data_IF_731859994281
#
_entry.id   IF_731859994281
#
_cell.length_a   1.000
_cell.length_b   1.000
_cell.length_c   1.000
_cell.angle_alpha   90.00
_cell.angle_beta   90.00
_cell.angle_gamma   90.00
#
_symmetry.space_group_name_H-M   'P 1'
#
loop_
_entity.id
_entity.type
_entity.pdbx_description
1 polymer ?
#
# COMPACT_ATOMS: atom_id res chain seq x y z
N UNK A 1 17.60 9.91 27.64
CA UNK A 1 16.85 9.32 26.41
C UNK A 1 16.92 9.83 25.36
N UNK A 2 18.42 9.43 24.61
CA UNK A 2 19.04 10.04 23.55
C UNK A 2 19.24 8.50 22.27
N UNK A 3 19.00 7.59 22.81
CA UNK A 3 19.24 6.16 22.24
C UNK A 3 18.23 5.53 20.90
N UNK A 4 17.17 6.17 20.85
CA UNK A 4 16.56 5.17 20.13
C UNK A 4 16.09 6.00 19.05
N UNK A 5 16.78 7.51 18.16
CA UNK A 5 16.61 7.87 16.67
C UNK A 5 17.40 7.55 16.32
N UNK A 6 18.84 6.98 16.72
CA UNK A 6 19.81 6.51 15.88
C UNK A 6 19.74 5.14 15.29
N UNK A 7 18.66 4.31 15.46
CA UNK A 7 17.98 2.72 15.12
C UNK A 7 17.72 3.03 13.65
N UNK A 8 16.57 4.34 13.56
CA UNK A 8 15.58 4.27 12.53
C UNK A 8 16.30 4.81 11.71
N UNK A 9 17.41 5.60 11.20
CA UNK A 9 18.51 5.94 10.23
C UNK A 9 19.13 4.93 9.65
N UNK A 10 20.00 3.93 10.92
CA UNK A 10 20.30 2.54 10.84
C UNK A 10 19.60 1.45 9.66
N UNK A 11 18.43 1.27 10.20
CA UNK A 11 17.81 0.52 9.62
C UNK A 11 17.21 0.69 8.16
N UNK A 12 17.43 1.91 7.40
CA UNK A 12 17.57 2.54 6.09
C UNK A 12 18.70 2.03 5.58
N UNK A 13 19.42 2.09 6.43
CA UNK A 13 20.99 1.88 5.70
C UNK A 13 21.15 0.66 5.18
N UNK A 14 20.61 -0.37 6.42
CA UNK A 14 20.69 -1.97 6.00
C UNK A 14 19.64 -2.37 5.23
N UNK A 15 18.73 -1.95 4.71
CA UNK A 15 18.20 -2.10 3.77
C UNK A 15 18.60 -2.28 2.52
N UNK A 16 19.54 -0.73 2.57
CA UNK A 16 20.38 -0.19 1.27
C UNK A 16 21.56 -0.07 1.26
N UNK A 17 22.28 -1.00 2.29
CA UNK A 17 23.25 -1.11 2.64
C UNK A 17 24.13 -1.91 1.60
N UNK A 18 24.21 -1.93 0.01
CA UNK A 18 24.81 -2.22 -0.99
C UNK A 18 25.00 -1.39 -1.85
N UNK A 19 23.32 -0.99 -2.14
CA UNK A 19 23.61 -0.09 -3.11
C UNK A 19 23.65 1.40 -2.87
N UNK A 20 25.34 1.39 -3.15
CA UNK A 20 25.72 3.21 -3.53
C UNK A 20 24.66 3.78 -4.60
N UNK A 21 23.80 3.91 -4.37
CA UNK A 21 22.28 4.80 -5.30
C UNK A 21 23.96 5.55 -5.52
N UNK A 22 24.40 6.12 -6.36
CA UNK A 22 25.22 7.21 -6.84
C UNK A 22 23.78 7.69 -7.50
N UNK A 23 22.84 8.31 -6.71
CA UNK A 23 22.26 9.22 -7.33
C UNK A 23 23.31 10.51 -7.29
N UNK A 24 24.07 10.54 -8.27
CA UNK A 24 24.60 11.86 -8.81
C UNK A 24 23.34 12.76 -9.09
N UNK A 25 22.78 13.47 -8.48
CA UNK A 25 22.11 14.88 -8.72
C UNK A 25 23.02 15.72 -9.62
N UNK A 26 22.78 15.35 -10.92
CA UNK A 26 23.63 15.88 -11.57
C UNK A 26 23.15 17.23 -11.51
N UNK A 27 23.76 18.30 -10.66
CA UNK A 27 23.45 19.88 -10.97
C UNK A 27 22.99 20.35 -12.21
N UNK A 28 21.53 20.30 -11.80
CA UNK A 28 20.77 20.73 -13.63
C UNK A 28 19.34 20.01 -13.77
N UNK A 29 19.05 18.87 -12.58
CA UNK A 29 18.08 17.70 -12.92
C UNK A 29 17.16 18.96 -12.35
N UNK A 30 15.91 19.45 -13.73
CA UNK A 30 15.10 20.02 -13.20
C UNK A 30 13.86 19.08 -12.78
N UNK A 31 12.58 19.56 -12.37
CA UNK A 31 11.72 18.94 -11.75
C UNK A 31 11.41 18.34 -12.69
N UNK A 32 10.93 18.73 -14.42
CA UNK A 32 10.36 18.37 -15.35
C UNK A 32 11.15 17.16 -16.05
N UNK A 33 12.60 16.82 -15.98
CA UNK A 33 13.36 15.64 -16.16
C UNK A 33 13.09 14.63 -15.59
N UNK A 34 12.43 14.74 -13.60
CA UNK A 34 12.04 13.75 -12.94
C UNK A 34 10.54 13.44 -13.62
N UNK A 35 9.90 14.35 -14.22
CA UNK A 35 8.07 13.97 -14.47
C UNK A 35 7.92 13.09 -15.65
N UNK A 36 9.32 13.20 -16.46
CA UNK A 36 9.23 12.03 -17.37
C UNK A 36 9.58 10.48 -16.85
N UNK A 37 10.24 10.77 -15.85
CA UNK A 37 10.68 8.75 -15.49
C UNK A 37 9.10 7.96 -15.65
N UNK A 38 9.82 6.65 -15.78
CA UNK A 38 9.03 5.67 -15.64
C UNK A 38 8.40 5.58 -14.48
N UNK A 39 9.04 5.69 -13.52
CA UNK A 39 8.31 5.64 -11.83
C UNK A 39 7.53 6.66 -11.45
N UNK A 40 7.82 7.76 -12.23
CA UNK A 40 6.50 8.81 -12.31
C UNK A 40 5.11 8.95 -12.66
N UNK A 41 5.73 8.41 -14.18
CA UNK A 41 4.16 7.60 -15.29
C UNK A 41 3.35 7.02 -14.07
N UNK A 42 4.09 5.81 -13.90
CA UNK A 42 3.42 4.79 -13.20
C UNK A 42 2.57 5.01 -11.56
N UNK A 43 2.89 5.82 -11.27
CA UNK A 43 2.78 6.51 -10.21
C UNK A 43 1.58 7.55 -10.20
N UNK A 44 1.73 8.22 -11.46
CA UNK A 44 0.77 8.91 -11.72
C UNK A 44 -0.52 8.32 -12.51
N UNK A 45 -0.60 6.92 -13.38
CA UNK A 45 -1.46 6.11 -13.62
C UNK A 45 -2.06 5.44 -11.95
N UNK A 46 -1.01 4.91 -11.41
CA UNK A 46 -1.71 4.45 -10.54
C UNK A 46 -2.89 4.97 -9.52
N UNK A 47 -2.53 6.32 -9.61
CA UNK A 47 -3.36 7.65 -8.54
C UNK A 47 -4.35 7.69 -9.08
N UNK A 48 -4.37 8.08 -10.55
CA UNK A 48 -5.44 8.37 -11.70
C UNK A 48 -6.29 7.19 -11.47
N UNK A 49 -6.08 5.79 -11.64
CA UNK A 49 -6.73 4.53 -11.66
C UNK A 49 -7.50 4.16 -10.82
N UNK A 50 -6.74 4.45 -9.20
CA UNK A 50 -7.01 4.41 -7.83
C UNK A 50 -7.90 5.47 -7.66
N UNK A 51 -8.09 6.43 -7.85
CA UNK A 51 -8.86 7.72 -7.36
C UNK A 51 -9.71 7.94 -8.54
N UNK A 52 -9.98 7.05 -9.79
CA UNK A 52 -11.16 7.24 -10.67
C UNK A 52 -12.32 7.66 -10.47
N UNK A 53 -13.31 8.28 -10.42
CA UNK A 53 -14.90 8.13 -10.10
C UNK A 53 -15.07 6.91 -10.44
N UNK A 54 -15.15 5.91 -11.05
CA UNK A 54 -15.64 4.55 -11.26
C UNK A 54 -15.42 3.58 -9.96
N UNK A 55 -13.95 4.49 -9.29
CA UNK A 55 -14.20 3.28 -7.97
C UNK A 55 -14.52 3.92 -6.83
N UNK A 56 -15.69 4.95 -6.84
CA UNK A 56 -16.66 5.42 -6.31
C UNK A 56 -15.58 5.85 -4.62
N UNK A 57 -14.72 6.16 -4.60
CA UNK A 57 -14.52 6.35 -3.44
C UNK A 57 -13.69 5.28 -2.67
N UNK A 58 -14.40 4.13 -2.30
CA UNK A 58 -13.32 2.61 -2.37
C UNK A 58 -14.05 2.55 -0.75
N UNK A 59 -15.20 3.05 -0.57
CA UNK A 59 -15.65 2.94 0.54
C UNK A 59 -15.55 0.87 1.13
N UNK A 60 -15.42 0.65 2.27
CA UNK A 60 -15.19 -0.53 2.48
C UNK A 60 -16.77 -1.21 2.38
N UNK A 61 -16.40 -3.01 1.73
CA UNK A 61 -17.57 -3.10 1.40
C UNK A 61 -17.99 -2.79 -0.08
N UNK A 62 -17.63 -1.98 -0.76
CA UNK A 62 -18.45 -1.48 -1.75
C UNK A 62 -17.92 -1.80 -2.92
N UNK A 63 -18.45 -2.13 -4.05
CA UNK A 63 -18.00 -2.05 -5.38
C UNK A 63 -16.69 -1.72 -6.06
N UNK A 64 -16.17 -0.14 -5.37
CA UNK A 64 -15.46 0.50 -5.45
C UNK A 64 -13.87 -0.08 -4.72
N UNK A 65 -14.02 -0.58 -3.79
CA UNK A 65 -13.51 -1.23 -2.98
C UNK A 65 -13.07 -2.59 -3.64
N UNK A 66 -13.64 -3.68 -4.17
CA UNK A 66 -13.91 -4.81 -4.98
C UNK A 66 -13.10 -4.82 -6.22
N UNK A 67 -13.18 -3.69 -6.61
CA UNK A 67 -12.53 -2.76 -8.59
C UNK A 67 -10.81 -2.62 -8.04
N UNK A 68 -10.88 -1.58 -6.55
CA UNK A 68 -9.62 -1.67 -6.26
C UNK A 68 -8.83 -3.10 -6.07
N UNK A 69 -9.40 -3.90 -5.39
CA UNK A 69 -8.85 -5.01 -4.86
C UNK A 69 -8.20 -5.50 -6.22
N UNK A 70 -9.31 -6.52 -7.30
CA UNK A 70 -8.86 -6.66 -8.37
C UNK A 70 -7.66 -6.17 -9.44
N UNK A 71 -7.91 -4.38 -9.44
CA UNK A 71 -6.63 -3.64 -10.09
C UNK A 71 -5.10 -3.89 -9.14
N UNK A 72 -4.93 -3.54 -7.92
CA UNK A 72 -4.26 -4.24 -7.24
C UNK A 72 -3.09 -5.81 -7.40
N UNK A 73 -4.15 -6.52 -7.28
CA UNK A 73 -3.83 -7.79 -7.98
C UNK A 73 -3.77 -8.56 -9.29
N UNK A 74 -3.95 -7.50 -10.05
CA UNK A 74 -3.26 -7.48 -11.54
C UNK A 74 -2.35 -7.20 -11.43
N UNK A 75 -2.48 -5.83 -10.94
CA UNK A 75 -0.76 -4.94 -11.13
C UNK A 75 0.22 -5.93 -10.72
N UNK A 76 -0.42 -6.34 -9.03
CA UNK A 76 1.09 -7.23 -8.77
C UNK A 76 1.33 -8.52 -9.60
N UNK A 77 -0.07 -9.57 -10.22
CA UNK A 77 0.49 -10.90 -11.39
C UNK A 77 1.36 -10.05 -12.52
N UNK A 78 1.05 -8.87 -13.00
CA UNK A 78 1.60 -8.05 -14.27
C UNK A 78 3.19 -8.03 -13.32
N UNK A 79 3.54 -7.62 -12.70
CA UNK A 79 4.71 -7.21 -11.87
C UNK A 79 5.46 -8.62 -11.87
N UNK A 80 4.91 -9.72 -11.58
CA UNK A 80 5.43 -11.19 -12.00
C UNK A 80 5.44 -11.45 -10.18
N UNK A 81 4.70 -11.02 -9.24
CA UNK A 81 4.92 -11.19 -7.76
C UNK A 81 3.78 -12.54 -7.24
N UNK A 82 3.94 -13.32 -6.35
CA UNK A 82 2.83 -14.21 -6.21
C UNK A 82 1.78 -14.16 -5.15
N UNK A 83 0.83 -14.01 -5.85
CA UNK A 83 -0.28 -13.44 -5.20
C UNK A 83 -0.90 -14.34 -4.37
N UNK A 84 -0.91 -14.17 -2.72
CA UNK A 84 -1.76 -15.39 -2.21
C UNK A 84 -3.09 -15.12 -1.68
N UNK A 85 -3.50 -13.93 -2.07
CA UNK A 85 -4.45 -13.85 -1.57
C UNK A 85 -5.81 -14.20 -2.65
N UNK A 86 -5.47 -15.04 -3.36
CA UNK A 86 -6.42 -15.38 -4.60
C UNK A 86 -7.02 -14.19 -5.63
N UNK A 87 -7.74 -14.35 -6.45
CA UNK A 87 -8.10 -13.69 -7.35
C UNK A 87 -9.18 -11.94 -6.65
N UNK A 88 -9.72 -12.92 -5.65
CA UNK A 88 -11.41 -11.94 -5.38
C UNK A 88 -10.51 -11.11 -3.66
N UNK A 89 -9.06 -11.24 -3.31
CA UNK A 89 -8.59 -11.22 -2.42
C UNK A 89 -8.82 -11.69 -1.49
N UNK A 90 -8.23 -11.72 -0.76
CA UNK A 90 -8.63 -12.26 1.32
C UNK A 90 -9.71 -11.53 2.07
N UNK A 91 -10.56 -12.23 1.91
CA UNK A 91 -12.27 -11.96 1.97
C UNK A 91 -12.69 -12.09 3.42
N UNK A 92 -12.46 -11.38 4.65
CA UNK A 92 -12.96 -11.37 6.17
C UNK A 92 -14.43 -10.40 5.90
N UNK A 93 -15.33 -10.67 7.03
CA UNK A 93 -16.50 -10.12 7.54
C UNK A 93 -16.46 -9.37 8.67
N UNK A 94 -16.99 -8.05 8.58
CA UNK A 94 -16.63 -7.28 9.73
C UNK A 94 -18.49 -7.18 10.88
N UNK A 95 -18.97 -7.54 11.65
CA UNK A 95 -20.18 -7.68 12.04
C UNK A 95 -20.01 -6.07 12.71
N UNK A 96 -21.22 -5.61 12.21
CA UNK A 96 -21.72 -4.09 12.36
C UNK A 96 -22.60 -4.37 13.63
N UNK A 97 -22.70 -2.63 14.06
CA UNK A 97 -23.65 -2.32 15.36
C UNK A 97 -25.56 -2.70 15.12
N UNK A 98 -25.81 -2.54 13.86
CA UNK A 98 -27.18 -3.46 12.95
C UNK A 98 -26.98 -4.80 13.34
N UNK A 99 -26.16 -5.36 13.33
CA UNK A 99 -26.26 -7.10 13.46
C UNK A 99 -25.49 -7.45 12.16
N UNK A 100 -25.91 -6.62 10.96
CA UNK A 100 -25.40 -7.00 9.67
C UNK A 100 -23.79 -7.43 9.23
N UNK A 101 -23.32 -7.95 8.64
CA UNK A 101 -21.52 -8.07 7.92
C UNK A 101 -21.16 -7.38 7.31
N UNK A 102 -20.32 -6.23 6.98
CA UNK A 102 -19.83 -5.84 6.14
C UNK A 102 -18.56 -6.46 5.71
N UNK A 103 -18.45 -7.39 4.51
CA UNK A 103 -17.24 -7.84 3.72
C UNK A 103 -16.47 -7.28 3.38
N UNK A 104 -15.40 -7.35 3.31
CA UNK A 104 -13.88 -6.21 2.99
C UNK A 104 -13.02 -7.65 2.45
N UNK A 105 -11.95 -7.29 1.90
CA UNK A 105 -10.52 -8.03 1.55
C UNK A 105 -9.76 -7.24 1.86
N UNK A 106 -8.61 -8.35 2.20
CA UNK A 106 -6.87 -7.55 1.86
C UNK A 106 -6.61 -8.07 0.33
N UNK A 107 -5.61 -7.54 -0.35
CA UNK A 107 -4.76 -8.29 -1.01
C UNK A 107 -3.45 -8.24 -0.64
N UNK A 108 -2.94 -9.07 -0.54
CA UNK A 108 -1.72 -10.18 0.16
C UNK A 108 -0.93 -10.51 -1.46
N UNK A 109 0.38 -10.16 -1.56
CA UNK A 109 1.60 -10.54 -2.59
C UNK A 109 3.03 -10.79 -2.11
N UNK A 110 3.62 -11.82 -2.18
CA UNK A 110 4.33 -12.19 -1.80
C UNK A 110 6.08 -12.30 -2.45
N UNK A 111 6.78 -11.61 -2.14
CA UNK A 111 8.24 -12.12 -3.00
C UNK A 111 9.44 -12.39 -2.11
N UNK A 112 9.79 -13.83 -2.78
CA UNK A 112 10.83 -14.28 -2.02
C UNK A 112 12.15 -14.29 -1.72
N UNK A 113 12.65 -13.51 -0.97
CA UNK A 113 14.43 -13.70 -0.85
C UNK A 113 14.87 -14.51 -0.85
N UNK A 114 16.50 -14.07 -1.44
CA UNK A 114 17.55 -14.86 -1.77
C UNK A 114 18.11 -15.48 -1.09
N UNK A 115 18.41 -14.77 0.69
CA UNK A 115 19.04 -15.60 1.18
C UNK A 115 18.86 -16.80 1.93
N UNK A 116 19.06 -18.13 1.68
CA UNK A 116 18.66 -19.14 2.43
C UNK A 116 18.12 -19.35 4.32
N UNK A 117 19.23 -18.08 4.48
CA UNK A 117 18.82 -18.18 6.16
C UNK A 117 17.56 -17.14 6.32
N UNK A 118 17.85 -16.07 5.45
CA UNK A 118 16.56 -14.95 5.93
C UNK A 118 15.68 -15.24 5.00
N UNK A 119 15.05 -15.69 3.72
CA UNK A 119 13.81 -16.25 3.44
C UNK A 119 12.85 -16.43 4.08
N UNK A 120 12.91 -17.07 5.22
CA UNK A 120 12.00 -17.03 6.05
C UNK A 120 11.83 -16.07 7.22
N UNK A 121 12.36 -14.91 7.20
CA UNK A 121 12.03 -13.77 7.60
C UNK A 121 11.59 -12.75 7.33
N UNK A 122 10.26 -11.86 7.26
CA UNK A 122 9.57 -10.83 6.69
C UNK A 122 9.20 -9.79 6.65
N UNK A 123 9.67 -8.80 5.83
CA UNK A 123 9.33 -7.39 5.70
C UNK A 123 8.05 -7.22 4.95
N UNK A 124 6.88 -6.71 6.32
CA UNK A 124 6.04 -5.94 5.19
C UNK A 124 6.14 -4.88 5.08
N UNK A 125 5.19 -4.48 3.87
CA UNK A 125 5.07 -3.33 3.09
C UNK A 125 4.04 -2.93 2.98
N UNK A 126 3.01 -2.37 3.53
CA UNK A 126 1.69 -1.90 3.44
C UNK A 126 0.92 -0.93 3.55
N UNK A 127 -0.55 -0.87 2.54
CA UNK A 127 -1.24 0.70 2.55
C UNK A 127 -2.37 -0.23 2.73
N UNK A 128 -3.10 1.17 3.16
CA UNK A 128 -4.31 1.22 2.97
C UNK A 128 -5.62 0.98 1.67
N UNK A 129 -6.36 0.28 1.33
CA UNK A 129 -7.05 0.48 0.29
C UNK A 129 -8.29 0.85 0.03
N UNK A 130 -9.02 1.34 1.28
CA UNK A 130 -10.71 1.92 1.37
C UNK A 130 -10.28 2.94 1.41
N UNK A 131 -11.35 3.66 1.46
CA UNK A 131 -11.57 5.42 1.80
C UNK A 131 -12.89 5.61 2.48
N UNK A 132 -13.64 6.22 2.09
CA UNK A 132 -14.63 6.92 2.64
C UNK A 132 -15.92 6.88 2.48
N UNK A 133 -15.74 6.45 0.72
CA UNK A 133 -16.50 6.55 -0.32
C UNK A 133 -17.51 7.48 -0.68
N UNK A 134 -18.84 7.70 -0.90
CA UNK A 134 -19.69 8.69 -0.96
C UNK A 134 -20.36 9.13 0.21
N UNK A 135 -21.35 10.37 0.56
CA UNK A 135 -21.66 10.91 1.48
C UNK A 135 -22.66 11.79 1.54
N UNK A 136 -23.68 12.06 1.89
CA UNK A 136 -24.84 13.14 1.68
C UNK A 136 -24.65 14.36 2.52
N UNK A 137 -24.40 15.19 2.10
CA UNK A 137 -24.79 16.28 3.00
C UNK A 137 -25.60 17.43 2.26
N UNK A 138 -25.66 18.25 3.53
CA UNK A 138 -26.80 19.13 3.38
C UNK A 138 -26.12 20.80 3.37
N UNK A 139 -25.83 21.21 1.86
CA UNK A 139 -25.17 22.68 1.76
C UNK A 139 -26.31 23.86 1.91
N UNK A 140 -26.60 24.98 2.68
CA UNK A 140 -27.67 26.27 2.08
C UNK A 140 -28.95 25.56 1.67
N UNK A 141 -29.37 24.21 2.78
CA UNK A 141 -30.67 23.61 2.43
C UNK A 141 -30.77 22.99 1.37
N UNK A 142 -29.92 22.49 0.29
CA UNK A 142 -29.86 21.39 -0.76
C UNK A 142 -28.92 20.23 -0.48
N UNK A 143 -29.62 19.38 -0.56
CA UNK A 143 -29.09 18.01 -0.33
C UNK A 143 -27.84 17.94 -1.60
N UNK A 144 -26.57 17.48 -1.37
CA UNK A 144 -25.32 17.48 -2.22
C UNK A 144 -24.56 16.29 -2.46
N UNK A 145 -24.60 15.32 -2.97
CA UNK A 145 -24.13 14.19 -2.95
C UNK A 145 -22.37 14.33 -3.16
N UNK A 146 -21.23 14.03 -2.03
CA UNK A 146 -19.74 14.22 -2.08
C UNK A 146 -19.57 13.13 -2.03
N UNK A 147 -18.11 12.42 -3.33
CA UNK A 147 -17.51 11.59 -3.29
C UNK A 147 -16.03 11.87 -2.66
N UNK A 148 -15.67 11.28 -1.96
CA UNK A 148 -14.18 10.96 -1.63
C UNK A 148 -12.83 10.68 -2.33
N UNK A 149 -12.85 10.74 -3.58
CA UNK A 149 -12.05 10.01 -4.51
C UNK A 149 -10.89 9.30 -3.71
N UNK A 150 -9.92 10.17 -2.83
CA UNK A 150 -8.65 9.74 -1.90
C UNK A 150 -7.91 9.62 -2.15
N UNK A 151 -7.39 10.50 -3.69
CA UNK A 151 -5.98 10.68 -4.66
C UNK A 151 -4.82 10.11 -3.24
N UNK A 152 -4.99 11.69 -2.78
CA UNK A 152 -3.05 11.10 -1.64
C UNK A 152 -3.57 10.68 -0.06
N UNK A 153 -5.37 9.76 0.08
CA UNK A 153 -5.96 9.51 1.47
C UNK A 153 -6.82 7.88 0.72
N UNK A 154 -5.66 7.15 0.01
CA UNK A 154 -4.53 6.23 0.27
C UNK A 154 -4.42 6.02 -1.24
N UNK A 155 -4.74 6.23 -2.35
CA UNK A 155 -4.16 6.29 -3.41
C UNK A 155 -2.59 6.46 -3.61
N UNK A 156 -2.43 7.31 -3.34
CA UNK A 156 -0.92 8.00 -3.64
C UNK A 156 -0.05 6.36 -2.36
N UNK A 157 -0.40 6.00 -1.30
CA UNK A 157 0.59 4.94 -0.96
C UNK A 157 0.48 3.67 -1.46
N UNK A 158 -0.73 3.02 -1.85
CA UNK A 158 -1.00 2.22 -2.72
C UNK A 158 -0.25 2.19 -4.06
N UNK A 159 -0.51 3.27 -4.75
CA UNK A 159 0.49 3.32 -5.78
C UNK A 159 2.20 3.67 -5.58
N UNK A 160 2.47 4.21 -4.78
CA UNK A 160 3.95 3.84 -4.15
C UNK A 160 4.24 2.13 -3.73
N UNK A 161 3.55 1.12 -2.99
CA UNK A 161 3.33 0.02 -2.45
C UNK A 161 3.43 -0.90 -3.79
N UNK A 162 3.02 -0.07 -5.30
CA UNK A 162 3.00 -1.14 -6.03
C UNK A 162 4.21 -1.02 -6.69
N UNK A 163 5.07 0.77 -6.84
CA UNK A 163 5.72 0.89 -7.53
C UNK A 163 7.08 0.00 -6.97
N UNK A 164 6.97 -0.03 -5.75
CA UNK A 164 8.02 -0.65 -4.80
C UNK A 164 8.19 -1.74 -5.23
N UNK A 165 6.94 -2.55 -5.14
CA UNK A 165 7.05 -3.76 -5.92
C UNK A 165 6.99 -4.25 -7.07
N UNK A 166 7.27 -3.41 -8.13
CA UNK A 166 7.97 -3.36 -9.33
C UNK A 166 9.80 -3.47 -8.97
N UNK A 167 9.90 -2.50 -8.33
CA UNK A 167 11.37 -2.16 -8.08
C UNK A 167 12.18 -3.09 -7.61
N UNK A 168 11.66 -3.62 -6.29
CA UNK A 168 11.90 -4.92 -5.46
C UNK A 168 12.41 -6.61 -6.19
N UNK A 169 10.78 -6.53 -7.37
CA UNK A 169 11.14 -7.54 -7.88
C UNK A 169 12.27 -7.73 -8.95
N UNK A 170 12.22 -6.85 -9.89
CA UNK A 170 13.14 -6.43 -10.77
C UNK A 170 14.69 -6.40 -9.68
N UNK A 171 15.35 -5.92 -8.43
CA UNK A 171 16.50 -6.27 -8.08
C UNK A 171 16.53 -7.66 -6.98
N UNK A 172 15.31 -8.42 -6.89
CA UNK A 172 15.02 -9.83 -6.01
C UNK A 172 16.62 -9.77 -5.67
N UNK A 173 17.43 -10.18 -6.87
CA UNK A 173 18.39 -10.97 -5.85
C UNK A 173 19.70 -10.33 -5.16
N UNK A 174 19.01 -8.47 -4.16
CA UNK A 174 19.62 -7.94 -2.96
C UNK A 174 18.79 -8.36 -2.39
N UNK A 175 17.65 -9.05 -2.43
CA UNK A 175 16.77 -8.72 -0.56
C UNK A 175 17.26 -10.59 -0.41
N UNK A 176 17.53 -9.83 1.04
CA UNK A 176 17.91 -10.98 1.67
C UNK A 176 16.60 -11.43 2.62
N UNK A 177 16.17 -10.93 3.13
CA UNK A 177 14.30 -11.62 3.62
C UNK A 177 13.35 -11.52 2.64
N UNK A 178 12.05 -11.74 2.57
CA UNK A 178 11.15 -12.31 1.94
C UNK A 178 10.32 -10.50 2.04
N UNK A 179 9.40 -10.29 1.32
CA UNK A 179 8.30 -8.79 1.50
C UNK A 179 7.23 -9.68 0.94
N UNK A 180 6.43 -9.48 2.21
CA UNK A 180 4.52 -9.17 2.36
C UNK A 180 4.17 -7.74 1.50
N UNK A 181 4.09 -7.59 0.27
CA UNK A 181 3.10 -6.65 0.28
C UNK A 181 1.27 -6.79 0.43
N UNK A 182 0.81 -5.91 1.34
CA UNK A 182 -0.03 -6.09 1.77
C UNK A 182 -1.17 -4.48 1.73
N UNK A 183 -2.02 -4.61 0.84
CA UNK A 183 -3.36 -3.43 0.33
C UNK A 183 -4.31 -4.26 1.25
N UNK A 184 -4.57 -3.03 2.45
CA UNK A 184 -5.15 -3.85 3.81
C UNK A 184 -6.48 -2.93 3.54
N UNK A 185 -7.75 -3.67 3.33
CA UNK A 185 -9.41 -3.26 3.22
C UNK A 185 -9.83 -3.02 4.55
N UNK A 186 -10.86 -2.56 4.59
CA UNK A 186 -11.33 -1.86 6.06
C UNK A 186 -10.49 -1.15 7.12
N UNK A 187 -9.83 -0.45 6.57
CA UNK A 187 -8.93 0.45 7.41
C UNK A 187 -9.73 1.57 8.06
N UNK A 188 -10.49 2.29 7.28
CA UNK A 188 -11.89 3.09 7.63
C UNK A 188 -12.75 2.71 9.03
N UNK A 189 -12.57 0.88 8.99
CA UNK A 189 -13.55 0.45 9.95
C UNK A 189 -12.53 -0.01 10.92
N UNK A 190 -12.15 0.73 11.58
CA UNK A 190 -11.13 -0.14 13.20
C UNK A 190 -10.05 -0.24 12.72
N UNK A 191 -9.26 -0.51 11.68
CA UNK A 191 -8.31 -0.97 10.51
C UNK A 191 -8.47 -2.67 10.98
N UNK A 192 -9.84 -3.24 10.60
CA UNK A 192 -10.06 -4.74 10.26
C UNK A 192 -9.39 -5.36 9.69
N UNK A 193 -9.03 -4.76 8.45
CA UNK A 193 -8.31 -5.63 7.31
C UNK A 193 -6.03 -6.23 8.09
N UNK A 194 -5.99 -5.30 8.88
CA UNK A 194 -5.02 -5.12 9.73
C UNK A 194 -5.28 -6.08 10.57
N UNK A 195 -6.26 -6.11 11.34
CA UNK A 195 -6.46 -7.07 12.52
C UNK A 195 -6.46 -8.34 12.19
N UNK A 196 -7.43 -8.67 11.12
CA UNK A 196 -7.53 -10.15 9.89
C UNK A 196 -6.12 -10.32 9.95
N UNK A 197 -5.54 -9.55 9.19
CA UNK A 197 -4.21 -10.69 8.51
C UNK A 197 -3.00 -11.06 9.73
N UNK A 198 -3.05 -10.14 10.67
CA UNK A 198 -2.10 -10.38 11.77
C UNK A 198 -3.09 -11.66 12.62
N UNK A 199 -4.05 -11.77 12.74
CA UNK A 199 -4.79 -12.76 13.61
C UNK A 199 -5.67 -13.83 12.98
N UNK A 200 -5.18 -13.96 11.64
CA UNK A 200 -6.45 -14.85 11.19
C UNK A 200 -5.67 -15.24 9.56
N UNK A 201 -5.26 -14.17 8.56
CA UNK A 201 -4.79 -14.47 7.74
C UNK A 201 -2.97 -15.40 7.72
N UNK A 202 -2.06 -14.61 7.84
CA UNK A 202 -0.70 -14.89 8.49
C UNK A 202 -0.74 -15.51 9.46
N UNK A 203 -0.09 -16.87 9.07
CA UNK A 203 0.10 -17.91 10.52
C UNK A 203 1.40 -17.45 11.24
N UNK A 204 2.59 -16.90 10.19
CA UNK A 204 4.05 -16.99 10.51
C UNK A 204 4.26 -15.37 11.10
N UNK A 205 3.48 -14.64 11.63
CA UNK A 205 3.43 -12.95 12.62
C UNK A 205 4.82 -12.94 13.25
N UNK A 206 5.23 -14.06 14.12
CA UNK A 206 6.50 -14.05 14.58
C UNK A 206 7.71 -13.99 13.87
N UNK A 207 7.65 -14.43 12.72
CA UNK A 207 9.18 -14.10 11.65
C UNK A 207 8.60 -13.04 11.13
N UNK A 208 7.88 -11.77 11.07
CA UNK A 208 7.95 -10.71 10.81
C UNK A 208 8.73 -9.84 11.33
N UNK A 209 10.09 -9.41 10.59
CA UNK A 209 10.97 -8.35 11.34
C UNK A 209 10.48 -7.28 11.40
N UNK A 210 9.69 -6.83 10.53
CA UNK A 210 9.32 -5.26 10.28
C UNK A 210 8.16 -4.95 9.59
N UNK A 211 7.92 -3.77 9.62
CA UNK A 211 6.68 -3.34 8.70
C UNK A 211 7.03 -1.81 8.59
N UNK A 212 6.71 -1.79 7.31
CA UNK A 212 6.35 0.32 6.60
C UNK A 212 5.12 0.01 6.44
N UNK A 213 4.43 1.14 6.85
CA UNK A 213 3.42 1.66 6.37
C UNK A 213 3.06 2.51 5.44
N UNK A 214 2.01 2.51 4.56
CA UNK A 214 2.49 3.87 3.06
C UNK A 214 0.85 4.83 3.26
N UNK A 215 1.23 5.69 4.12
CA UNK A 215 -0.28 6.54 3.92
C UNK A 215 0.43 8.18 4.16
N UNK A 216 -0.82 8.18 3.18
CA UNK A 216 -1.26 9.84 2.17
C UNK A 216 0.01 10.40 1.98
N UNK A 217 0.88 9.53 1.06
CA UNK A 217 2.30 9.89 1.01
C UNK A 217 2.49 10.99 -0.32
N UNK A 218 1.20 11.33 -0.40
CA UNK A 218 1.54 12.32 -2.06
C UNK A 218 1.08 13.89 -1.33
N UNK A 219 1.81 14.19 -0.36
CA UNK A 219 1.92 15.76 -0.04
C UNK A 219 3.17 16.49 0.08
N UNK A 220 3.14 17.80 -0.82
CA UNK A 220 4.61 18.40 -0.55
C UNK A 220 5.00 18.86 0.88
N UNK A 221 4.82 18.53 1.32
CA UNK A 221 4.81 19.07 3.10
C UNK A 221 6.12 18.07 3.49
N UNK A 222 7.13 18.67 3.65
CA UNK A 222 8.71 18.30 3.98
C UNK A 222 8.78 18.01 5.90
N UNK A 223 7.44 17.73 6.71
CA UNK A 223 7.11 17.15 7.98
C UNK A 223 7.42 15.38 8.26
N UNK A 224 7.67 14.85 9.03
CA UNK A 224 7.41 13.47 9.07
C UNK A 224 6.05 14.37 10.81
N UNK A 225 5.38 13.82 10.26
CA UNK A 225 4.42 13.22 11.27
C UNK A 225 4.66 12.26 11.87
#
# INVERSE_FOLDING_TARGET
>A
MKGKITIISAICAILFGGIQANAQFRNGASFADLDDSETVRALKEHVSTISAAVMEGRKAGSEGERMTAEYVTEVFGRYGLDVLSGKDGDIFGIRQESGDTLTSRNVIAFLQGGDKALRNRYIVIGARMDNLGSDTMTIDGRTVERTYYGANGNASGLAMMLELSRMLRTNRQLLGRSVLFVAFGASCQTFAGSWYFLNRAFSDVKEIDAMINLDMVGTGSSGFY
#
